data_IF_018702906941
#
_entry.id   IF_018702906941
#
_cell.length_a   1.000
_cell.length_b   1.000
_cell.length_c   1.000
_cell.angle_alpha   90.00
_cell.angle_beta   90.00
_cell.angle_gamma   90.00
#
_symmetry.space_group_name_H-M   'P 1'
#
loop_
_entity.id
_entity.type
_entity.pdbx_description
1 polymer ?
#
# COMPACT_ATOMS: atom_id res chain seq x y z
N UNK A 1 0.56 0.64 6.95
CA UNK A 1 -0.39 -0.19 6.25
C UNK A 1 0.18 0.57 4.92
N UNK A 2 0.10 0.91 3.99
CA UNK A 2 0.77 1.44 2.37
C UNK A 2 1.75 0.96 2.04
N UNK A 3 3.04 1.01 2.89
CA UNK A 3 4.08 0.96 2.48
C UNK A 3 4.51 -0.63 2.83
N UNK A 4 3.49 -1.59 3.63
CA UNK A 4 3.79 -2.75 4.09
C UNK A 4 2.88 -3.45 2.33
N UNK A 5 1.89 -2.88 1.86
CA UNK A 5 1.07 -3.38 1.19
C UNK A 5 1.88 -3.10 -0.01
N UNK A 6 2.55 -2.34 -0.24
CA UNK A 6 3.66 -1.92 -1.71
C UNK A 6 4.96 -2.93 -1.47
N UNK A 7 5.57 -2.89 0.04
CA UNK A 7 6.37 -4.05 0.27
C UNK A 7 5.48 -6.02 -0.46
N UNK A 8 4.85 -6.24 0.11
CA UNK A 8 4.34 -7.15 -0.06
C UNK A 8 3.94 -7.40 -1.58
N UNK A 9 3.08 -6.53 -2.21
CA UNK A 9 2.84 -6.90 -3.80
C UNK A 9 3.99 -6.77 -4.73
N UNK A 10 4.72 -5.93 -4.87
CA UNK A 10 6.01 -5.83 -5.10
C UNK A 10 6.77 -6.71 -4.94
N UNK A 11 7.11 -7.61 -4.14
CA UNK A 11 7.39 -9.09 -4.19
C UNK A 11 6.68 -9.87 -4.76
N UNK A 12 5.44 -9.93 -4.55
CA UNK A 12 5.22 -11.01 -4.98
C UNK A 12 4.97 -11.21 -6.36
N UNK A 13 5.08 -9.86 -7.55
CA UNK A 13 4.48 -9.56 -8.34
C UNK A 13 6.16 -9.88 -9.29
N UNK A 14 7.01 -9.61 -8.77
CA UNK A 14 8.16 -9.58 -9.74
C UNK A 14 9.02 -10.86 -8.96
N UNK A 15 8.18 -11.78 -8.01
CA UNK A 15 8.92 -13.06 -8.14
C UNK A 15 8.01 -14.20 -8.60
N UNK A 16 6.80 -13.68 -9.67
CA UNK A 16 6.24 -14.38 -9.95
C UNK A 16 4.16 -14.78 -9.94
N UNK A 17 4.47 -14.67 -8.81
CA UNK A 17 2.85 -14.25 -8.16
C UNK A 17 1.78 -13.71 -8.29
N UNK A 18 0.34 -14.32 -8.85
CA UNK A 18 -0.90 -13.72 -8.54
C UNK A 18 -0.87 -12.63 -7.38
N UNK A 19 -1.32 -11.46 -7.17
CA UNK A 19 -1.77 -10.66 -6.33
C UNK A 19 -3.55 -11.28 -5.74
N UNK A 20 -3.33 -11.01 -4.51
CA UNK A 20 -4.99 -11.36 -3.97
C UNK A 20 -4.80 -10.05 -2.79
N UNK A 21 -5.94 -8.89 -3.18
CA UNK A 21 -5.35 -8.47 -1.38
C UNK A 21 -6.44 -8.55 -0.19
N UNK A 22 -6.05 -9.05 1.22
CA UNK A 22 -5.89 -9.17 2.03
C UNK A 22 -6.37 -8.27 2.98
N UNK A 23 -6.65 -8.78 4.24
CA UNK A 23 -7.15 -7.51 5.12
C UNK A 23 -6.04 -6.24 5.45
N UNK A 24 -6.84 -5.61 6.74
CA UNK A 24 -6.08 -4.31 6.96
C UNK A 24 -5.89 -4.58 8.23
N UNK A 25 -5.21 -3.85 9.49
CA UNK A 25 -5.10 -4.08 10.80
C UNK A 25 -5.22 -5.86 11.16
N UNK A 26 -4.53 -6.41 10.56
CA UNK A 26 -4.28 -7.63 10.95
C UNK A 26 -5.86 -8.79 10.63
N UNK A 27 -6.58 -8.08 10.06
CA UNK A 27 -7.88 -8.26 9.30
C UNK A 27 -8.51 -8.89 10.92
N UNK A 28 -8.59 -8.13 12.28
CA UNK A 28 -9.05 -8.51 13.82
C UNK A 28 -10.08 -6.98 14.04
N UNK A 29 -9.89 -5.57 12.88
CA UNK A 29 -10.33 -4.88 13.80
C UNK A 29 -11.56 -4.67 12.99
N UNK A 30 -12.83 -4.18 13.49
CA UNK A 30 -14.32 -4.22 12.94
C UNK A 30 -13.79 -2.61 11.77
N UNK A 31 -14.83 -2.73 10.53
CA UNK A 31 -14.44 -1.35 9.81
C UNK A 31 -13.02 -0.77 9.45
N UNK A 32 -11.93 -0.72 9.82
CA UNK A 32 -10.85 -0.40 9.36
C UNK A 32 -10.50 -0.85 7.65
N UNK A 33 -10.84 -1.21 7.07
CA UNK A 33 -10.96 -1.73 5.57
C UNK A 33 -11.48 -0.42 4.76
N UNK A 34 -10.92 -0.09 3.73
CA UNK A 34 -11.85 0.79 2.82
C UNK A 34 -11.18 -0.05 1.70
N UNK A 35 -11.78 1.02 -0.10
CA UNK A 35 -11.60 0.97 -1.41
C UNK A 35 -10.01 1.34 -1.44
N UNK A 36 -9.75 2.12 -0.76
CA UNK A 36 -8.16 2.32 -1.09
C UNK A 36 -6.84 1.66 -0.89
N UNK A 37 -6.64 0.60 -0.26
CA UNK A 37 -6.12 -0.84 -0.02
C UNK A 37 -6.20 -1.58 -1.26
N UNK A 38 -7.16 -2.16 -1.51
CA UNK A 38 -7.42 -3.44 -2.90
C UNK A 38 -6.83 -2.46 -4.25
N UNK A 39 -6.96 -0.99 -4.24
CA UNK A 39 -6.96 0.24 -5.33
C UNK A 39 -5.08 0.29 -5.41
N UNK A 40 -4.86 0.00 -4.39
CA UNK A 40 -3.28 0.93 -4.03
C UNK A 40 -2.75 -0.93 -4.45
N UNK A 41 -2.98 -1.74 -3.66
CA UNK A 41 -2.21 -2.74 -4.49
C UNK A 41 -2.25 -3.31 -5.74
N UNK A 42 -3.57 -2.92 -6.77
CA UNK A 42 -3.69 -3.05 -7.78
C UNK A 42 -2.81 -2.36 -8.56
N UNK A 43 -2.58 -1.25 -8.41
CA UNK A 43 -1.70 0.37 -8.82
C UNK A 43 -0.27 -0.38 -8.70
N UNK A 44 0.32 -0.84 -7.65
CA UNK A 44 1.55 -1.77 -7.13
C UNK A 44 1.89 -2.17 -8.31
N UNK A 45 0.52 -3.69 -8.27
CA UNK A 45 0.83 -4.78 -8.87
C UNK A 45 1.80 -4.43 -10.77
N UNK A 46 0.44 -3.81 -11.03
CA UNK A 46 0.55 -3.04 -12.63
C UNK A 46 1.94 -2.46 -12.82
N UNK A 47 2.64 -1.32 -11.71
CA UNK A 47 3.24 -0.15 -11.67
C UNK A 47 4.91 -1.57 -11.72
N UNK A 48 4.43 -2.21 -11.10
CA UNK A 48 5.83 -3.31 -11.27
C UNK A 48 6.08 -4.23 -12.89
N UNK A 49 5.38 -4.09 -13.64
CA UNK A 49 5.42 -5.22 -14.40
C UNK A 49 6.41 -4.86 -15.04
N UNK A 50 7.48 -5.91 -15.37
CA UNK A 50 8.43 -5.68 -16.13
C UNK A 50 9.97 -5.72 -15.17
N UNK A 51 9.14 -5.25 -13.59
CA UNK A 51 10.48 -4.81 -13.25
C UNK A 51 11.87 -5.96 -12.88
N UNK A 52 12.74 -6.01 -12.71
CA UNK A 52 13.33 -6.99 -11.91
C UNK A 52 13.37 -7.41 -10.59
N UNK A 53 13.50 -8.65 -10.32
CA UNK A 53 13.73 -9.04 -9.47
C UNK A 53 14.64 -8.50 -8.17
N UNK A 54 15.76 -8.07 -8.79
CA UNK A 54 17.01 -7.22 -7.91
C UNK A 54 16.53 -5.72 -7.87
N UNK A 55 16.18 -5.43 -8.68
CA UNK A 55 15.63 -3.62 -8.48
C UNK A 55 14.56 -4.02 -7.76
N UNK A 56 13.14 -4.58 -7.87
CA UNK A 56 12.27 -4.88 -6.34
C UNK A 56 12.87 -4.82 -4.91
N UNK A 57 13.88 -6.49 -5.37
CA UNK A 57 14.50 -6.15 -3.40
C UNK A 57 14.27 -5.18 -3.13
N UNK A 58 15.61 -4.34 -3.75
CA UNK A 58 16.07 -2.76 -3.25
C UNK A 58 15.22 -2.16 -2.92
N UNK A 59 14.17 -1.70 -3.42
CA UNK A 59 12.54 -1.31 -3.22
C UNK A 59 12.32 -1.80 -1.89
N UNK A 60 11.71 -3.12 -2.07
CA UNK A 60 11.26 -3.61 -0.79
C UNK A 60 12.09 -3.31 0.75
N UNK A 61 13.53 -3.93 0.64
CA UNK A 61 14.18 -3.24 1.92
C UNK A 61 14.06 -1.83 2.40
N UNK A 62 13.90 -0.84 1.29
CA UNK A 62 13.85 0.13 1.44
C UNK A 62 12.54 0.80 2.03
N UNK A 63 11.53 -0.07 1.68
CA UNK A 63 10.08 -0.13 2.20
C UNK A 63 9.90 -0.41 3.71
N UNK A 64 10.84 -1.95 3.37
CA UNK A 64 10.83 -2.35 5.13
C UNK A 64 11.41 -1.64 6.49
N UNK A 65 12.23 -1.03 5.95
CA UNK A 65 13.45 -0.27 6.81
C UNK A 65 12.26 0.93 7.34
N UNK A 66 11.17 1.61 6.49
CA UNK A 66 10.39 2.48 7.23
C UNK A 66 9.49 1.98 8.11
N UNK A 67 9.22 0.70 8.31
CA UNK A 67 8.18 0.31 9.28
C UNK A 67 8.27 -0.90 10.64
N UNK A 68 9.95 -1.59 9.97
CA UNK A 68 10.04 -2.74 10.39
C UNK A 68 10.24 -2.63 12.16
N UNK A 69 10.75 -2.08 12.58
CA UNK A 69 11.29 -1.54 14.20
C UNK A 69 9.29 -1.03 14.56
N UNK A 70 8.78 -0.83 14.03
CA UNK A 70 7.14 -0.35 14.65
C UNK A 70 6.52 -1.66 14.40
N UNK A 71 7.11 -2.64 14.19
CA UNK A 71 5.94 -3.69 13.79
C UNK A 71 4.91 -4.51 15.26
N UNK A 72 5.54 -4.04 16.16
CA UNK A 72 5.45 -4.80 17.67
C UNK A 72 4.32 -3.20 18.15
N UNK A 73 4.22 -2.00 17.33
CA UNK A 73 3.53 -0.89 17.95
C UNK A 73 2.90 -0.15 16.75
N UNK A 74 2.47 -1.50 15.75
CA UNK A 74 2.08 -0.37 14.41
C UNK A 74 0.58 -0.01 14.83
N UNK A 75 0.63 1.23 14.06
CA UNK A 75 -0.76 2.05 14.37
C UNK A 75 -2.24 1.68 14.08
N UNK A 76 -2.82 1.24 14.67
CA UNK A 76 -4.47 0.57 14.52
C UNK A 76 -4.80 1.15 12.96
N UNK A 77 -4.55 2.74 12.96
CA UNK A 77 -5.15 3.12 11.63
C UNK A 77 -6.42 4.08 12.12
N UNK A 78 -7.58 4.34 11.42
CA UNK A 78 -8.98 4.74 11.48
C UNK A 78 -10.07 4.12 10.90
N UNK A 79 -11.25 4.32 11.31
CA UNK A 79 -12.03 2.96 10.46
C UNK A 79 -12.65 4.08 9.43
N UNK A 80 -13.48 3.69 8.40
CA UNK A 80 -13.91 3.27 7.55
C UNK A 80 -14.46 5.19 7.31
N UNK A 81 -15.46 5.30 8.54
CA UNK A 81 -16.06 6.72 8.45
C UNK A 81 -15.02 7.39 9.43
N UNK A 82 -14.11 7.24 9.93
CA UNK A 82 -13.33 8.27 10.28
C UNK A 82 -12.38 8.64 9.18
N UNK A 83 -12.01 8.23 7.99
CA UNK A 83 -11.17 8.19 7.13
C UNK A 83 -11.81 8.31 5.56
N UNK A 84 -13.19 8.79 5.11
CA UNK A 84 -13.88 8.30 4.14
C UNK A 84 -15.64 9.27 4.61
N UNK A 85 -15.66 9.82 3.73
CA UNK A 85 -16.27 10.91 3.56
C UNK A 85 -17.58 9.85 2.90
N UNK A 86 -18.58 9.36 3.78
CA UNK A 86 -19.82 9.12 3.78
C UNK A 86 -21.15 9.16 2.45
N UNK A 87 -20.64 10.77 2.34
CA UNK A 87 -21.99 11.41 1.31
C UNK A 87 -21.20 11.38 0.13
N UNK A 88 -19.56 11.55 -0.48
CA UNK A 88 -19.36 12.11 -1.30
C UNK A 88 -18.70 10.22 -1.61
N UNK A 89 -18.42 9.41 -0.57
CA UNK A 89 -17.86 8.10 -1.28
C UNK A 89 -16.72 8.37 -1.27
N UNK A 90 -15.89 8.90 -0.86
CA UNK A 90 -14.30 9.25 -1.69
C UNK A 90 -13.22 9.68 0.13
N UNK A 91 -12.38 9.06 -0.05
CA UNK A 91 -11.30 9.44 0.97
C UNK A 91 -10.97 11.26 1.61
N UNK A 92 -11.10 11.09 2.73
CA UNK A 92 -10.78 12.74 3.12
C UNK A 92 -9.27 13.17 2.90
N UNK A 93 -9.19 14.42 2.85
CA UNK A 93 -8.38 15.22 2.76
C UNK A 93 -6.82 14.46 2.95
N UNK A 94 -6.85 14.21 4.54
CA UNK A 94 -5.47 13.06 5.18
C UNK A 94 -5.21 12.13 4.18
N UNK A 95 -6.21 11.36 4.14
CA UNK A 95 -5.83 10.22 3.39
C UNK A 95 -4.81 10.27 2.17
N UNK A 96 -6.34 11.01 1.35
CA UNK A 96 -5.82 11.47 0.00
C UNK A 96 -4.04 11.98 -0.15
N UNK A 97 -3.71 13.09 0.80
CA UNK A 97 -2.52 13.37 0.58
C UNK A 97 -1.61 12.61 1.17
N UNK A 98 -1.58 11.24 2.31
CA UNK A 98 -0.60 10.15 2.68
C UNK A 98 -0.94 9.48 1.60
N UNK A 99 -1.67 8.66 0.77
CA UNK A 99 -1.34 7.69 -0.71
C UNK A 99 -0.86 8.69 -1.55
N UNK A 100 -1.25 9.95 -1.69
CA UNK A 100 -0.18 10.65 -2.64
C UNK A 100 1.26 11.12 -2.61
N UNK A 101 1.68 11.39 -1.63
CA UNK A 101 2.72 11.17 -0.82
C UNK A 101 3.48 10.05 -1.21
N UNK A 102 3.00 8.84 -1.34
CA UNK A 102 3.89 7.40 -0.92
C UNK A 102 3.80 7.05 -2.35
N UNK A 103 2.84 7.63 -3.03
CA UNK A 103 2.99 7.09 -4.47
C UNK A 103 3.78 8.42 -5.09
N UNK A 104 4.24 9.06 -5.09
CA UNK A 104 5.49 10.37 -5.51
C UNK A 104 6.57 9.54 -5.00
N UNK A 105 6.85 8.90 -3.96
CA UNK A 105 8.18 8.00 -3.43
C UNK A 105 8.33 6.47 -4.09
N UNK A 106 7.31 6.51 -4.42
CA UNK A 106 7.70 5.09 -5.20
C UNK A 106 7.53 5.24 -6.25
N UNK A 107 7.52 6.34 -7.14
CA UNK A 107 7.23 6.52 -8.86
C UNK A 107 8.86 6.92 -8.62
N UNK A 108 9.71 7.65 -7.87
CA UNK A 108 11.33 8.25 -7.69
C UNK A 108 11.57 6.99 -7.51
N UNK A 109 11.45 5.43 -6.67
CA UNK A 109 12.13 4.52 -6.96
C UNK A 109 11.43 3.62 -7.69
N UNK A 110 11.44 4.11 -8.83
CA UNK A 110 10.92 3.50 -10.29
C UNK A 110 9.47 2.71 -10.37
N UNK A 111 8.57 2.33 -9.39
CA UNK A 111 7.41 2.13 -9.55
C UNK A 111 6.22 3.06 -11.26
N UNK A 112 5.89 2.09 -12.20
CA UNK A 112 5.16 2.99 -13.08
C UNK A 112 3.78 3.19 -12.55
N UNK A 113 3.44 4.22 -12.47
CA UNK A 113 2.29 4.53 -12.42
C UNK A 113 1.09 4.77 -13.53
N UNK A 114 0.17 3.90 -14.20
CA UNK A 114 -0.47 3.86 -15.42
C UNK A 114 -2.58 4.59 -15.19
N UNK A 115 -2.51 4.46 -13.26
CA UNK A 115 -3.32 4.43 -13.70
C UNK A 115 -3.94 5.14 -12.19
#
# INVERSE_FOLDING_TARGET
>A
CLYEIAATVINAVVSGASIEFGGVAKAVEVDHFTPMEPKWASEIAHGVIGMTRSHGNEIVKKLLAKYEDNIPNAPKGKTYEQCWDMKTKQPIREYKQLYQNIKAELAELGVRFKF
#
